data_IF_232179230431
#
_entry.id   IF_232179230431
#
_cell.length_a   1.000
_cell.length_b   1.000
_cell.length_c   1.000
_cell.angle_alpha   90.00
_cell.angle_beta   90.00
_cell.angle_gamma   90.00
#
_symmetry.space_group_name_H-M   'P 1'
#
loop_
_entity.id
_entity.type
_entity.pdbx_description
1 polymer ?
#
# COMPACT_ATOMS: atom_id res chain seq x y z
N UNK A 1 6.03 -17.23 -44.88
CA UNK A 1 6.99 -16.34 -44.56
C UNK A 1 6.99 -16.51 -43.25
N UNK A 2 8.76 -17.03 -42.34
CA UNK A 2 9.32 -16.80 -40.92
C UNK A 2 9.92 -15.85 -41.03
N UNK A 3 9.42 -15.07 -39.67
CA UNK A 3 10.70 -13.81 -39.42
C UNK A 3 11.44 -14.12 -37.72
N UNK A 4 12.27 -14.32 -38.18
CA UNK A 4 13.18 -14.39 -36.59
C UNK A 4 13.00 -13.27 -35.90
N UNK A 5 12.88 -13.37 -34.61
CA UNK A 5 13.78 -11.82 -33.80
C UNK A 5 15.03 -12.51 -33.55
N UNK A 6 15.97 -11.51 -33.76
CA UNK A 6 17.61 -11.85 -33.00
C UNK A 6 17.95 -11.26 -31.46
N UNK A 7 17.50 -9.76 -31.59
CA UNK A 7 17.40 -9.60 -30.62
C UNK A 7 16.24 -8.52 -30.07
N UNK A 8 16.39 -8.01 -28.77
CA UNK A 8 15.04 -7.25 -28.34
C UNK A 8 15.97 -6.60 -27.36
N UNK A 9 15.49 -5.42 -27.08
CA UNK A 9 15.73 -4.45 -25.49
C UNK A 9 14.59 -3.60 -25.01
N UNK A 10 14.22 -4.37 -24.32
CA UNK A 10 12.66 -3.58 -23.88
C UNK A 10 12.68 -2.79 -22.74
N UNK A 11 11.72 -1.59 -23.01
CA UNK A 11 11.86 -0.88 -21.89
C UNK A 11 10.01 -0.91 -21.43
N UNK A 12 10.13 -0.52 -20.19
CA UNK A 12 9.49 -0.68 -18.95
C UNK A 12 9.01 0.15 -18.25
N UNK A 13 7.45 0.69 -17.67
CA UNK A 13 7.10 1.68 -16.59
C UNK A 13 6.40 0.81 -15.84
N UNK A 14 6.43 0.94 -14.68
CA UNK A 14 5.28 0.68 -13.23
C UNK A 14 4.37 1.35 -13.12
N UNK A 15 3.40 0.59 -12.92
CA UNK A 15 2.06 1.43 -12.50
C UNK A 15 1.97 0.69 -11.68
N UNK A 16 0.85 1.16 -10.46
CA UNK A 16 -0.10 0.26 -9.52
C UNK A 16 -0.93 0.07 -9.82
N UNK A 17 -1.91 -1.39 -9.46
CA UNK A 17 -2.78 -2.46 -10.13
C UNK A 17 -4.29 -1.82 -9.50
N UNK A 18 -4.62 -0.89 -9.73
CA UNK A 18 -5.43 0.54 -9.62
C UNK A 18 -6.10 0.74 -10.44
N UNK A 19 -7.29 1.27 -10.67
CA UNK A 19 -7.84 1.95 -11.66
C UNK A 19 -7.52 2.75 -12.32
N UNK A 20 -7.34 2.77 -13.45
CA UNK A 20 -6.56 4.22 -14.17
C UNK A 20 -7.80 5.20 -13.83
N UNK A 21 -6.60 6.89 -13.73
CA UNK A 21 -6.90 8.33 -13.21
C UNK A 21 -7.31 8.30 -12.18
N UNK A 22 -7.02 7.29 -11.14
CA UNK A 22 -7.61 7.75 -9.35
C UNK A 22 -6.63 8.03 -8.68
N UNK A 23 -6.99 9.27 -8.11
CA UNK A 23 -6.05 10.33 -7.43
C UNK A 23 -6.20 9.59 -6.05
N UNK A 24 -5.27 10.33 -4.99
CA UNK A 24 -5.68 9.78 -3.32
C UNK A 24 -6.48 11.14 -2.99
N UNK A 25 -7.36 10.39 -2.41
CA UNK A 25 -8.37 11.13 -1.94
C UNK A 25 -8.02 12.14 -0.70
N UNK A 26 -6.97 12.36 -0.06
CA UNK A 26 -6.62 13.26 0.50
C UNK A 26 -6.01 14.41 0.17
N UNK A 27 -4.90 14.17 -0.68
CA UNK A 27 -3.80 15.32 -1.40
C UNK A 27 -4.69 15.61 -3.14
N UNK A 28 -4.89 14.85 -3.60
CA UNK A 28 -5.87 14.79 -4.93
C UNK A 28 -4.42 14.95 -6.09
N UNK A 29 -3.05 14.14 -5.22
CA UNK A 29 -1.87 13.38 -6.28
C UNK A 29 -2.47 12.17 -7.08
N UNK A 30 -2.00 12.08 -8.16
CA UNK A 30 -2.17 10.59 -8.65
C UNK A 30 -1.19 9.83 -7.85
N UNK A 31 -1.27 8.46 -8.24
CA UNK A 31 -1.08 7.36 -7.09
C UNK A 31 0.72 6.69 -7.52
N UNK A 32 0.65 7.07 -8.79
CA UNK A 32 2.37 7.12 -9.48
C UNK A 32 3.11 8.35 -9.26
N UNK A 33 2.46 9.14 -8.09
CA UNK A 33 3.49 10.37 -7.92
C UNK A 33 3.15 10.25 -6.61
N UNK A 34 4.05 11.30 -5.99
CA UNK A 34 4.80 11.21 -4.60
C UNK A 34 3.17 12.49 -4.28
N UNK A 35 3.03 12.46 -2.65
CA UNK A 35 2.35 13.46 -2.19
C UNK A 35 3.47 14.58 -1.39
N UNK A 36 2.50 15.46 -1.64
CA UNK A 36 3.24 16.59 -1.21
C UNK A 36 4.28 16.97 -0.04
N UNK A 37 4.16 16.40 0.54
CA UNK A 37 4.98 16.16 2.25
C UNK A 37 6.44 15.17 1.43
N UNK A 38 6.13 14.84 0.03
CA UNK A 38 7.59 13.68 0.20
C UNK A 38 7.88 14.14 -1.84
N UNK A 39 9.49 14.59 -1.59
CA UNK A 39 10.08 14.87 -2.70
C UNK A 39 10.80 14.14 -4.10
N UNK A 40 10.99 12.69 -3.48
CA UNK A 40 11.39 12.16 -4.26
C UNK A 40 10.26 10.19 -4.16
N UNK A 41 10.05 9.58 -5.25
CA UNK A 41 9.20 8.56 -5.17
C UNK A 41 10.34 7.62 -4.27
N UNK A 42 9.19 6.67 -4.02
CA UNK A 42 10.73 5.51 -3.32
C UNK A 42 9.25 4.23 -2.16
N UNK A 43 10.17 4.05 -1.42
CA UNK A 43 9.75 3.81 0.13
C UNK A 43 8.80 4.27 0.98
N UNK A 44 8.87 5.56 1.38
CA UNK A 44 8.93 7.05 1.81
C UNK A 44 7.49 7.10 1.27
N UNK A 45 6.92 6.87 0.42
CA UNK A 45 5.54 7.52 -0.04
C UNK A 45 4.73 6.69 -0.70
N UNK A 46 4.66 4.66 -0.27
CA UNK A 46 3.73 3.89 -0.89
C UNK A 46 2.59 4.43 -0.43
N UNK A 47 1.64 3.43 -1.08
CA UNK A 47 0.46 3.26 -0.84
C UNK A 47 -0.21 2.31 0.13
N UNK A 48 -1.39 2.67 0.72
CA UNK A 48 -2.14 2.06 2.05
C UNK A 48 -3.51 1.72 1.00
N UNK A 49 -3.62 0.63 0.88
CA UNK A 49 -4.99 0.15 0.93
C UNK A 49 -5.72 -0.07 1.96
N UNK A 50 -6.73 0.77 2.56
CA UNK A 50 -7.69 0.23 3.75
C UNK A 50 -8.60 -1.39 3.33
N UNK A 51 -9.00 -2.32 4.16
CA UNK A 51 -9.95 -2.76 3.83
C UNK A 51 -11.42 -2.63 3.19
N UNK A 52 -11.72 -1.67 3.53
CA UNK A 52 -12.71 -0.68 2.51
C UNK A 52 -12.59 -0.71 1.04
N UNK A 53 -11.42 -0.96 0.80
CA UNK A 53 -11.24 -0.64 -0.70
C UNK A 53 -10.67 0.42 -1.24
N UNK A 54 -10.77 1.54 -0.41
CA UNK A 54 -9.81 3.01 -0.84
C UNK A 54 -8.44 2.74 -0.35
N UNK A 55 -7.60 3.34 -1.44
CA UNK A 55 -6.45 3.83 -1.52
C UNK A 55 -6.09 5.13 -1.22
N UNK A 56 -4.40 5.46 -0.36
CA UNK A 56 -4.22 6.76 -0.53
C UNK A 56 -3.25 6.27 -0.24
N UNK A 57 -2.45 7.52 -0.57
CA UNK A 57 -0.74 7.66 -0.06
C UNK A 57 -0.57 7.42 1.65
N UNK A 58 0.59 6.70 2.04
CA UNK A 58 0.70 6.33 3.57
C UNK A 58 1.01 7.48 4.25
N UNK A 59 1.69 8.85 4.29
CA UNK A 59 1.32 9.77 5.11
C UNK A 59 0.19 10.52 4.70
N UNK A 60 -0.66 10.07 3.76
CA UNK A 60 -1.44 11.24 3.84
C UNK A 60 -2.76 10.28 4.51
N UNK A 61 -2.78 9.06 4.49
CA UNK A 61 -3.93 8.32 5.81
C UNK A 61 -3.21 8.35 7.05
N UNK A 62 -2.04 7.92 7.23
CA UNK A 62 -1.56 7.65 8.74
C UNK A 62 -2.06 9.29 9.03
N UNK A 63 -1.04 11.05 8.81
CA UNK A 63 -2.11 11.92 9.12
C UNK A 63 -3.68 12.53 9.10
N UNK A 64 -4.05 11.60 8.32
CA UNK A 64 -5.96 11.99 8.53
C UNK A 64 -6.20 11.05 9.92
N UNK A 65 -5.95 9.79 10.11
CA UNK A 65 -6.27 9.19 11.18
C UNK A 65 -6.04 9.32 12.41
N UNK A 66 -4.86 10.15 12.77
CA UNK A 66 -4.04 10.86 13.76
C UNK A 66 -5.44 12.11 14.60
N UNK A 67 -5.57 12.97 13.14
CA UNK A 67 -6.56 13.93 14.07
C UNK A 67 -7.92 13.23 14.73
N UNK A 68 -7.97 14.06 15.45
CA UNK A 68 -9.23 13.65 16.64
C UNK A 68 -10.91 13.69 15.97
N UNK A 69 -10.73 14.68 15.12
CA UNK A 69 -11.84 14.61 14.17
C UNK A 69 -12.01 13.92 13.15
N UNK A 70 -11.20 13.33 12.74
CA UNK A 70 -10.93 11.72 11.85
C UNK A 70 -11.77 10.70 12.62
N UNK A 71 -12.10 10.73 13.87
CA UNK A 71 -11.74 9.56 14.49
C UNK A 71 -10.99 8.09 14.03
N UNK A 72 -10.30 7.95 13.24
CA UNK A 72 -9.86 6.76 12.95
C UNK A 72 -10.56 6.18 11.63
N UNK A 73 -11.46 6.93 10.86
CA UNK A 73 -12.28 6.67 9.87
C UNK A 73 -11.43 6.82 8.56
N UNK A 74 -11.85 6.30 7.55
CA UNK A 74 -11.73 6.03 6.38
C UNK A 74 -12.41 7.70 5.94
N UNK A 75 -11.49 8.57 5.16
CA UNK A 75 -12.30 9.87 4.39
C UNK A 75 -13.14 9.26 3.58
N UNK A 76 -13.62 8.20 2.75
CA UNK A 76 -14.01 7.87 1.42
C UNK A 76 -15.67 7.83 1.94
N UNK A 77 -15.27 6.41 3.02
CA UNK A 77 -16.40 5.90 3.37
C UNK A 77 -16.91 5.74 4.93
N UNK A 78 -16.65 6.80 5.64
CA UNK A 78 -16.48 7.07 6.66
C UNK A 78 -16.38 5.34 7.83
N UNK A 79 -16.25 4.10 7.35
CA UNK A 79 -15.96 3.06 8.16
C UNK A 79 -14.84 3.42 8.84
N UNK A 80 -14.37 2.11 9.95
CA UNK A 80 -12.77 2.54 10.30
C UNK A 80 -11.95 2.08 9.65
N UNK A 81 -11.10 2.72 9.42
CA UNK A 81 -9.65 2.57 9.08
C UNK A 81 -8.70 0.97 9.43
N UNK A 82 -8.95 0.41 8.81
CA UNK A 82 -7.71 -1.03 9.32
C UNK A 82 -7.33 -0.96 7.55
N UNK A 83 -6.27 -1.25 7.89
CA UNK A 83 -5.42 -1.72 6.17
C UNK A 83 -4.67 -3.30 6.67
N UNK A 84 -4.33 -3.97 5.52
CA UNK A 84 -3.73 -5.42 5.87
C UNK A 84 -1.95 -4.81 5.51
N UNK A 85 -1.57 -5.11 6.25
CA UNK A 85 0.01 -4.85 6.83
C UNK A 85 0.72 -6.62 6.05
N UNK A 86 0.96 -6.39 5.17
CA UNK A 86 1.52 -8.26 4.95
C UNK A 86 3.07 -8.33 5.87
N UNK A 87 3.39 -7.42 6.78
CA UNK A 87 4.24 -8.07 7.97
C UNK A 87 3.41 -8.39 9.62
N UNK A 88 2.40 -8.03 9.54
CA UNK A 88 1.91 -8.05 10.53
C UNK A 88 0.78 -9.75 10.68
N UNK A 89 0.49 -10.03 9.46
CA UNK A 89 0.23 -11.48 9.60
C UNK A 89 1.50 -12.18 9.59
N UNK A 90 2.56 -11.99 9.88
CA UNK A 90 3.52 -12.97 9.38
C UNK A 90 4.03 -12.85 11.40
N UNK A 91 4.05 -11.92 12.10
CA UNK A 91 4.60 -11.98 13.59
C UNK A 91 3.46 -12.65 14.12
N UNK A 92 1.86 -12.58 13.81
CA UNK A 92 0.99 -13.67 14.34
C UNK A 92 0.97 -14.99 14.39
N UNK A 93 1.48 -15.42 13.02
CA UNK A 93 1.74 -16.82 12.94
C UNK A 93 3.02 -17.35 13.38
N UNK A 94 3.56 -16.74 13.57
CA UNK A 94 5.37 -16.82 13.96
C UNK A 94 5.27 -17.02 15.53
N UNK A 95 4.49 -16.36 16.26
CA UNK A 95 4.24 -17.00 17.72
C UNK A 95 3.62 -18.31 18.16
N UNK A 96 3.28 -18.78 17.17
CA UNK A 96 2.16 -19.91 18.03
C UNK A 96 2.95 -21.18 17.76
N UNK A 97 4.05 -20.99 16.72
CA UNK A 97 5.05 -22.30 16.38
C UNK A 97 5.76 -22.12 17.56
N UNK A 98 6.24 -21.20 18.16
CA UNK A 98 6.96 -21.39 19.35
C UNK A 98 6.72 -21.88 20.65
N UNK A 99 5.37 -22.17 20.99
CA UNK A 99 4.73 -22.34 22.22
C UNK A 99 4.68 -24.05 21.90
N UNK A 100 4.26 -24.62 20.86
CA UNK A 100 3.61 -26.32 20.41
C UNK A 100 5.16 -26.91 20.46
N UNK A 101 6.45 -26.28 20.25
CA UNK A 101 7.94 -27.48 20.36
C UNK A 101 8.11 -28.26 21.25
N UNK A 102 7.76 -29.40 21.37
CA UNK A 102 7.88 -30.38 22.37
C UNK A 102 9.73 -29.98 22.64
N UNK A 103 10.06 -29.85 24.41
CA UNK A 103 10.85 -29.81 24.90
C UNK A 103 11.95 -30.72 24.94
N UNK A 104 12.56 -30.80 23.71
CA UNK A 104 13.51 -32.23 23.74
C UNK A 104 14.76 -31.69 24.38
N UNK A 105 14.89 -32.30 25.61
CA UNK A 105 15.65 -32.60 26.67
C UNK A 105 16.61 -33.42 25.97
#
# INVERSE_FOLDING_TARGET
>A
MKVKIKKWNAVATWRWDIPEDDVCGICQVDFDGTCPACKYPGDDCSLLSGKCGHNFHMHCILEWIKQDSAKGQCPMCRQKFEWNDPLNDTSAEAMQEVSDAPNQG
#
